data_IF_771271912759
#
_entry.id   IF_771271912759
#
_cell.length_a   1.000
_cell.length_b   1.000
_cell.length_c   1.000
_cell.angle_alpha   90.00
_cell.angle_beta   90.00
_cell.angle_gamma   90.00
#
_symmetry.space_group_name_H-M   'P 1'
#
loop_
_entity.id
_entity.type
_entity.pdbx_description
1 polymer ?
#
# COMPACT_ATOMS: atom_id res chain seq x y z
N UNK A 1 -23.53 -22.49 4.40
CA UNK A 1 -22.39 -22.23 4.70
C UNK A 1 -22.36 -21.05 5.40
N UNK A 2 -21.55 -21.07 6.44
CA UNK A 2 -20.90 -19.59 7.24
C UNK A 2 -20.01 -19.07 5.86
N UNK A 3 -19.91 -17.85 6.13
CA UNK A 3 -19.00 -17.52 4.76
C UNK A 3 -17.80 -17.04 5.57
N UNK A 4 -16.54 -18.18 5.43
CA UNK A 4 -15.48 -17.74 5.89
C UNK A 4 -14.62 -16.18 5.82
N UNK A 5 -14.28 -16.24 7.04
CA UNK A 5 -13.15 -14.52 6.88
C UNK A 5 -12.33 -14.62 5.93
N UNK A 6 -11.30 -13.69 4.90
CA UNK A 6 -10.08 -13.53 4.74
C UNK A 6 -9.19 -12.75 5.41
N UNK A 7 -8.11 -13.20 5.87
CA UNK A 7 -7.36 -12.39 6.28
C UNK A 7 -6.16 -12.55 5.12
N UNK A 8 -5.83 -10.99 4.79
CA UNK A 8 -4.81 -10.56 3.70
C UNK A 8 -3.46 -9.98 4.50
N UNK A 9 -2.40 -10.90 4.62
CA UNK A 9 -1.15 -10.59 5.19
C UNK A 9 0.02 -9.32 4.11
N UNK A 10 -0.48 -8.06 4.21
CA UNK A 10 0.54 -7.48 3.18
C UNK A 10 1.75 -7.08 3.87
N UNK A 11 2.85 -7.98 3.67
CA UNK A 11 4.11 -7.20 4.41
C UNK A 11 5.43 -6.81 3.24
N UNK A 12 6.29 -6.43 3.77
CA UNK A 12 8.03 -6.43 3.04
C UNK A 12 9.00 -7.58 3.60
N UNK A 13 8.37 -8.62 3.61
CA UNK A 13 8.95 -9.98 4.36
C UNK A 13 9.77 -10.18 3.09
N UNK A 14 10.43 -10.27 2.05
CA UNK A 14 10.37 -10.53 1.15
C UNK A 14 9.75 -11.35 0.02
N UNK A 15 10.12 -12.11 -1.04
CA UNK A 15 9.57 -12.78 -1.54
C UNK A 15 8.52 -13.56 -1.05
N UNK A 16 7.48 -14.14 -1.75
CA UNK A 16 6.08 -14.85 -1.11
C UNK A 16 6.66 -16.72 -0.41
N UNK A 17 7.66 -16.97 -0.52
CA UNK A 17 8.63 -18.15 -0.31
C UNK A 17 9.33 -17.67 0.67
N UNK A 18 9.69 -16.36 1.13
CA UNK A 18 10.56 -15.94 2.17
C UNK A 18 10.12 -16.96 3.63
N UNK A 19 10.87 -17.27 4.53
CA UNK A 19 10.32 -17.44 6.15
C UNK A 19 10.22 -16.95 7.05
N UNK A 20 9.91 -15.29 6.89
CA UNK A 20 9.25 -14.47 7.74
C UNK A 20 7.50 -14.27 6.98
N UNK A 21 7.46 -14.54 6.04
CA UNK A 21 5.54 -14.92 5.27
C UNK A 21 5.34 -16.09 6.32
N UNK A 22 6.43 -17.29 6.25
CA UNK A 22 5.70 -18.71 6.79
C UNK A 22 5.64 -18.75 8.20
N UNK A 23 6.61 -18.34 9.28
CA UNK A 23 6.66 -17.87 10.51
C UNK A 23 5.80 -17.54 11.31
N UNK A 24 5.41 -15.53 10.25
CA UNK A 24 3.86 -15.02 10.44
C UNK A 24 2.88 -15.84 10.42
N UNK A 25 2.41 -16.49 9.50
CA UNK A 25 1.61 -17.03 8.99
C UNK A 25 1.34 -18.41 9.94
N UNK A 26 2.19 -19.07 10.58
CA UNK A 26 2.17 -20.39 11.20
C UNK A 26 1.62 -19.25 12.46
N UNK A 27 1.99 -18.27 13.28
CA UNK A 27 1.47 -17.83 14.47
C UNK A 27 0.05 -17.28 14.10
N UNK A 28 -0.23 -16.25 13.35
CA UNK A 28 -1.57 -15.76 12.59
C UNK A 28 -2.17 -17.60 13.03
N UNK A 29 -1.70 -18.30 12.31
CA UNK A 29 -2.84 -19.48 12.66
C UNK A 29 -3.01 -20.40 13.74
N UNK A 30 -2.08 -19.87 14.86
CA UNK A 30 -2.34 -19.87 16.29
C UNK A 30 -3.34 -18.83 17.36
N UNK A 31 -2.73 -17.46 16.85
CA UNK A 31 -3.61 -16.54 17.65
C UNK A 31 -4.87 -16.54 16.66
N UNK A 32 -5.58 -16.76 15.39
CA UNK A 32 -6.75 -17.19 14.84
C UNK A 32 -7.79 -18.12 15.27
N UNK A 33 -6.75 -19.11 16.28
CA UNK A 33 -7.59 -20.70 16.56
C UNK A 33 -9.11 -20.35 16.89
N UNK A 34 -10.40 -20.82 17.00
CA UNK A 34 -11.48 -20.76 16.49
C UNK A 34 -12.38 -19.64 15.78
N UNK A 35 -11.35 -19.20 14.50
CA UNK A 35 -11.93 -18.01 13.70
C UNK A 35 -11.97 -19.20 12.37
N UNK A 36 -13.04 -19.25 11.92
CA UNK A 36 -12.94 -19.58 10.50
C UNK A 36 -13.01 -18.64 9.52
N UNK A 37 -11.34 -18.87 9.30
CA UNK A 37 -10.18 -17.76 8.38
C UNK A 37 -9.77 -18.31 7.62
N UNK A 38 -9.15 -17.91 6.55
CA UNK A 38 -8.38 -18.43 5.03
C UNK A 38 -7.26 -16.83 5.65
N UNK A 39 -5.98 -17.45 5.22
CA UNK A 39 -4.67 -16.47 5.66
C UNK A 39 -4.44 -16.56 3.89
N UNK A 40 -4.06 -15.27 3.12
CA UNK A 40 -3.72 -15.33 1.99
C UNK A 40 -2.50 -14.06 1.97
N UNK A 41 -1.57 -14.24 1.45
CA UNK A 41 -0.04 -13.08 1.35
C UNK A 41 0.36 -12.32 -0.06
N UNK A 42 0.43 -11.18 0.33
CA UNK A 42 0.66 -10.18 -0.82
C UNK A 42 2.40 -9.33 -0.30
N UNK A 43 3.71 -10.05 -1.42
CA UNK A 43 4.73 -9.21 -1.07
C UNK A 43 4.85 -8.14 -1.44
N UNK A 44 5.15 -7.13 -0.71
CA UNK A 44 5.55 -5.46 -1.18
C UNK A 44 6.73 -5.91 -0.95
N UNK A 45 7.92 -4.67 -1.73
CA UNK A 45 9.28 -4.55 -1.63
C UNK A 45 9.52 -3.78 -0.60
N UNK A 46 10.70 -4.00 -0.34
CA UNK A 46 11.49 -3.99 1.02
C UNK A 46 11.64 -2.50 1.05
N UNK A 47 10.48 -2.10 2.33
CA UNK A 47 10.39 -0.45 3.01
C UNK A 47 9.63 0.03 2.16
N UNK A 48 8.92 -0.16 1.66
CA UNK A 48 8.26 -0.02 0.17
C UNK A 48 6.90 0.86 1.54
N UNK A 49 6.55 1.85 2.12
CA UNK A 49 5.58 1.90 2.59
C UNK A 49 4.60 2.92 1.66
N UNK A 50 4.50 3.32 0.48
CA UNK A 50 3.73 3.87 -0.83
C UNK A 50 3.09 2.79 -1.69
N UNK A 51 4.11 1.68 -1.69
CA UNK A 51 3.52 0.13 -2.74
C UNK A 51 3.02 -0.42 -1.14
N UNK A 52 2.87 -0.18 -0.03
CA UNK A 52 1.87 -0.80 0.63
C UNK A 52 0.83 -0.49 1.09
N UNK A 53 0.75 0.97 1.13
CA UNK A 53 -0.90 2.02 1.32
C UNK A 53 -1.10 1.97 -0.33
N UNK A 54 -0.81 1.85 -0.94
CA UNK A 54 -1.24 1.55 -2.32
C UNK A 54 -2.05 0.22 -2.62
N UNK A 55 -1.13 -0.87 -2.15
CA UNK A 55 -2.16 -2.14 -2.32
C UNK A 55 -3.06 -2.38 -1.19
N UNK A 56 -2.81 -1.80 -0.09
CA UNK A 56 -3.67 -1.99 0.99
C UNK A 56 -4.80 -0.99 0.72
N UNK A 57 -4.99 0.28 0.19
CA UNK A 57 -6.47 1.09 -0.51
C UNK A 57 -6.40 0.14 -1.44
N UNK A 58 -6.46 -0.68 -2.78
CA UNK A 58 -6.42 -0.33 -3.45
C UNK A 58 -7.78 -2.01 -3.27
N UNK A 59 -7.19 -2.68 -2.39
CA UNK A 59 -7.65 -4.09 -1.65
C UNK A 59 -8.57 -3.78 -0.94
N UNK A 60 -8.40 -2.80 0.27
CA UNK A 60 -9.27 -2.83 1.09
C UNK A 60 -10.91 -2.26 0.96
N UNK A 61 -10.26 -0.71 0.44
CA UNK A 61 -11.66 0.34 -0.24
C UNK A 61 -12.33 -0.36 -1.04
N UNK A 62 -11.93 -1.24 -2.21
CA UNK A 62 -12.93 -1.59 -3.06
C UNK A 62 -13.42 -3.23 -2.95
N UNK A 63 -12.84 -3.54 -1.91
CA UNK A 63 -13.45 -4.83 -0.99
C UNK A 63 -15.01 -4.85 -1.43
N UNK A 64 -15.61 -5.89 -1.44
CA UNK A 64 -17.09 -5.96 -1.37
C UNK A 64 -17.62 -7.28 -0.52
N UNK A 65 -16.67 -8.05 0.46
CA UNK A 65 -16.43 -8.64 1.66
C UNK A 65 -16.58 -7.99 3.01
N UNK A 66 -16.42 -6.75 3.65
CA UNK A 66 -16.79 -5.82 4.40
C UNK A 66 -16.16 -6.60 5.42
N UNK A 67 -17.33 -6.62 6.50
CA UNK A 67 -16.47 -7.03 7.91
C UNK A 67 -16.02 -8.75 7.79
N UNK A 68 -16.17 -8.93 6.50
CA UNK A 68 -15.42 -10.43 6.23
C UNK A 68 -13.94 -10.58 5.67
N UNK A 69 -13.49 -9.73 5.69
CA UNK A 69 -12.20 -8.90 4.99
C UNK A 69 -11.26 -8.58 6.53
N UNK A 70 -9.91 -9.19 6.48
CA UNK A 70 -9.29 -8.18 7.87
C UNK A 70 -7.57 -8.31 6.57
N UNK A 71 -7.03 -7.03 7.53
CA UNK A 71 -5.68 -7.05 6.85
C UNK A 71 -4.78 -6.92 8.05
N UNK A 72 -3.50 -7.73 7.76
CA UNK A 72 -2.50 -7.52 8.78
C UNK A 72 -1.34 -7.11 8.00
N UNK A 73 -1.14 -5.61 8.46
CA UNK A 73 -0.14 -4.90 6.98
C UNK A 73 1.68 -4.57 8.00
N UNK A 74 2.41 -5.44 7.55
CA UNK A 74 3.43 -4.66 8.18
C UNK A 74 4.54 -4.14 6.59
N UNK A 75 4.63 -2.97 7.24
CA UNK A 75 6.19 -2.58 6.55
C UNK A 75 7.00 -1.72 7.70
N UNK A 76 8.29 -2.45 7.87
CA UNK A 76 8.58 -1.94 8.85
C UNK A 76 10.51 -0.82 7.95
N UNK A 77 9.90 0.53 8.15
CA UNK A 77 10.79 1.61 7.37
C UNK A 77 12.43 1.36 8.61
N UNK A 78 13.22 0.95 7.90
CA UNK A 78 14.88 0.42 8.40
C UNK A 78 15.90 1.50 8.26
N UNK A 79 14.78 2.91 7.90
CA UNK A 79 15.92 4.17 8.04
C UNK A 79 15.25 5.50 8.20
N UNK A 80 13.95 5.55 7.88
CA UNK A 80 13.39 6.46 8.81
C UNK A 80 14.03 7.08 10.00
N UNK A 81 14.31 6.80 11.08
CA UNK A 81 15.50 7.21 12.24
C UNK A 81 16.92 6.54 11.54
N UNK A 82 17.66 7.29 11.53
CA UNK A 82 19.42 6.99 11.79
C UNK A 82 20.07 6.50 12.66
N UNK A 83 19.42 7.43 13.82
CA UNK A 83 19.45 7.22 15.53
C UNK A 83 19.40 5.38 16.11
N UNK A 84 20.24 4.62 16.72
CA UNK A 84 20.33 3.64 16.79
C UNK A 84 18.86 3.78 18.10
N UNK A 85 17.98 2.77 18.11
CA UNK A 85 16.71 2.83 19.13
C UNK A 85 17.51 1.81 20.16
N UNK A 86 16.47 2.52 21.11
CA UNK A 86 17.26 1.64 22.46
C UNK A 86 16.11 0.67 22.04
N UNK A 87 16.24 -0.86 22.63
CA UNK A 87 15.30 -2.09 23.28
C UNK A 87 14.35 -2.51 21.94
N UNK A 88 14.78 -2.16 20.85
CA UNK A 88 14.01 -2.26 19.14
C UNK A 88 12.74 -1.71 19.23
N UNK A 89 13.12 -0.43 20.07
CA UNK A 89 11.66 0.08 19.97
C UNK A 89 11.78 0.57 18.21
N UNK A 90 10.28 0.77 17.92
CA UNK A 90 9.83 1.35 16.50
C UNK A 90 8.42 1.62 16.34
N UNK A 91 8.18 1.96 15.61
CA UNK A 91 6.83 2.73 14.90
C UNK A 91 5.75 1.48 15.57
N UNK A 92 4.21 2.15 16.07
CA UNK A 92 3.41 1.60 16.66
C UNK A 92 2.33 0.80 15.59
N UNK A 93 1.76 -0.04 16.26
CA UNK A 93 0.39 -0.85 15.56
C UNK A 93 -1.07 -0.17 15.80
N UNK A 94 -1.58 -0.03 14.60
CA UNK A 94 -2.49 0.82 14.30
C UNK A 94 -3.96 -0.08 14.15
N UNK A 95 -5.42 0.27 14.53
CA UNK A 95 -6.25 -0.46 13.86
C UNK A 95 -6.94 0.83 13.14
N UNK A 96 -7.68 0.18 12.57
CA UNK A 96 -8.22 1.12 11.48
C UNK A 96 -9.62 0.32 10.86
N UNK A 97 -10.50 1.29 10.71
CA UNK A 97 -11.93 0.36 10.33
C UNK A 97 -12.29 1.59 9.36
N UNK A 98 -12.83 0.46 8.19
CA UNK A 98 -12.88 1.30 6.85
C UNK A 98 -14.91 1.27 7.01
N UNK A 99 -15.64 2.10 6.18
CA UNK A 99 -17.24 2.40 6.21
C UNK A 99 -17.32 1.50 5.54
N UNK A 100 -16.87 0.54 5.02
CA UNK A 100 -17.74 -0.69 4.40
C UNK A 100 -17.39 -2.19 5.01
N UNK A 101 -16.63 -1.86 6.39
CA UNK A 101 -16.48 -2.73 7.62
C UNK A 101 -15.29 -3.36 7.37
N UNK A 102 -14.44 -3.37 6.49
CA UNK A 102 -12.95 -3.61 6.54
C UNK A 102 -12.21 -3.36 7.64
N UNK A 103 -11.41 -4.38 8.44
CA UNK A 103 -10.48 -3.77 9.27
C UNK A 103 -9.61 -4.36 9.22
N UNK A 104 -8.29 -3.45 9.26
CA UNK A 104 -7.04 -3.53 9.06
C UNK A 104 -6.72 -3.20 10.45
N UNK A 105 -5.23 -4.17 10.70
CA UNK A 105 -4.29 -3.95 11.55
C UNK A 105 -2.80 -3.73 11.19
N UNK A 106 -2.41 -2.24 11.33
CA UNK A 106 -1.27 -2.04 10.77
C UNK A 106 0.04 -1.40 11.16
N UNK A 107 1.44 -2.13 10.80
CA UNK A 107 2.22 -1.25 11.54
C UNK A 107 2.20 0.57 10.63
N UNK A 108 2.12 1.42 11.89
CA UNK A 108 2.30 3.26 11.58
C UNK A 108 3.06 3.02 10.91
N UNK A 109 3.77 3.22 9.69
CA UNK A 109 4.59 3.22 9.14
C UNK A 109 4.71 3.97 7.92
N UNK A 110 5.43 5.31 7.49
CA UNK A 110 5.80 6.34 6.68
C UNK A 110 3.76 6.56 5.91
N UNK A 111 4.14 5.78 4.72
CA UNK A 111 2.75 6.12 4.23
C UNK A 111 1.85 4.50 3.98
N UNK A 112 2.04 3.87 4.66
CA UNK A 112 1.40 2.54 4.29
C UNK A 112 -0.10 2.74 4.88
N UNK A 113 -0.61 3.88 5.71
CA UNK A 113 -2.15 4.25 6.22
C UNK A 113 -2.76 4.94 5.23
N UNK A 114 -1.64 5.99 4.57
CA UNK A 114 -2.01 7.70 3.69
C UNK A 114 -3.08 7.65 3.33
N UNK A 115 -2.87 6.17 2.18
CA UNK A 115 -4.20 5.91 1.14
C UNK A 115 -5.72 5.64 1.69
N UNK A 116 -5.87 5.21 3.07
CA UNK A 116 -6.92 4.40 3.74
C UNK A 116 -7.14 5.72 4.87
N UNK A 117 -6.63 6.70 4.70
CA UNK A 117 -6.83 7.72 6.30
C UNK A 117 -8.08 8.23 5.66
N UNK A 118 -8.43 9.09 4.56
CA UNK A 118 -9.69 9.47 4.50
C UNK A 118 -10.83 8.39 4.01
N UNK A 119 -10.66 7.33 4.32
CA UNK A 119 -11.82 6.32 3.62
C UNK A 119 -12.19 5.61 5.12
N UNK A 120 -10.94 5.70 6.63
CA UNK A 120 -11.71 5.62 7.70
C UNK A 120 -12.55 5.83 8.26
N UNK A 121 -13.19 4.89 9.22
CA UNK A 121 -14.32 5.68 9.98
C UNK A 121 -13.94 5.77 11.64
N UNK A 122 -12.79 5.11 11.95
CA UNK A 122 -12.30 4.80 13.15
C UNK A 122 -10.85 4.25 12.68
N UNK A 123 -9.70 5.32 13.66
CA UNK A 123 -8.13 5.06 13.57
C UNK A 123 -7.52 4.97 15.05
N UNK A 124 -7.37 4.29 15.41
CA UNK A 124 -6.72 3.96 16.68
C UNK A 124 -5.21 3.25 16.94
N UNK A 125 -4.85 4.00 17.71
CA UNK A 125 -3.55 3.15 18.35
C UNK A 125 -3.83 1.38 18.74
N UNK A 126 -3.56 0.64 18.92
CA UNK A 126 -3.54 -0.96 19.37
C UNK A 126 -2.33 -1.13 20.50
N UNK A 127 -3.14 -1.10 21.77
CA UNK A 127 -2.22 -1.13 22.72
C UNK A 127 -1.16 -2.79 23.27
N UNK A 128 -0.33 -3.12 22.48
CA UNK A 128 0.75 -3.54 22.52
C UNK A 128 2.14 -3.61 22.66
N UNK A 129 2.82 -4.25 23.21
CA UNK A 129 4.18 -3.78 23.78
C UNK A 129 5.08 -3.71 22.09
N UNK A 130 5.41 -2.73 22.04
CA UNK A 130 6.39 -2.37 21.13
C UNK A 130 7.71 -2.66 21.23
N UNK A 131 8.41 -3.03 22.74
CA UNK A 131 9.76 -3.07 22.66
C UNK A 131 10.15 -5.01 22.66
N UNK A 132 11.25 -5.06 22.81
CA UNK A 132 11.57 -6.79 23.24
C UNK A 132 11.27 -7.35 22.48
N UNK A 133 11.29 -7.21 20.88
CA UNK A 133 11.46 -8.33 20.30
C UNK A 133 12.14 -7.79 18.99
N UNK A 134 13.30 -8.36 17.83
CA UNK A 134 13.08 -7.89 16.90
C UNK A 134 12.59 -8.28 15.70
N UNK A 135 11.75 -9.23 15.78
CA UNK A 135 10.93 -9.03 14.68
C UNK A 135 9.06 -8.99 15.51
N UNK A 136 8.56 -7.75 15.81
CA UNK A 136 7.35 -7.60 16.85
C UNK A 136 6.73 -8.01 15.33
N UNK A 137 6.58 -8.20 14.00
CA UNK A 137 5.51 -8.65 13.51
C UNK A 137 5.40 -10.00 13.44
N UNK A 138 6.19 -11.13 13.74
CA UNK A 138 5.80 -12.59 14.58
C UNK A 138 5.51 -12.51 15.84
N UNK A 139 6.65 -11.81 16.35
CA UNK A 139 6.01 -12.37 17.96
C UNK A 139 5.52 -11.11 18.97
N UNK A 140 4.79 -10.09 17.90
CA UNK A 140 3.84 -9.15 19.34
C UNK A 140 2.45 -9.58 18.35
N UNK A 141 2.68 -8.29 17.22
CA UNK A 141 1.72 -8.04 16.43
C UNK A 141 0.81 -9.14 16.19
N UNK A 142 0.91 -10.22 16.20
CA UNK A 142 -0.14 -11.39 15.71
C UNK A 142 -1.21 -11.42 16.85
N UNK A 143 -0.62 -11.46 17.99
CA UNK A 143 -1.49 -11.73 19.52
C UNK A 143 -2.43 -10.47 19.38
N UNK A 144 -1.52 -9.45 19.10
CA UNK A 144 -2.79 -8.51 18.82
C UNK A 144 -3.89 -8.66 17.69
N UNK A 145 -4.07 -8.91 16.63
CA UNK A 145 -4.66 -8.80 15.56
C UNK A 145 -5.45 -10.09 15.98
N UNK A 146 -4.98 -11.04 16.53
CA UNK A 146 -6.09 -12.56 17.08
C UNK A 146 -7.19 -11.31 18.06
N UNK A 147 -7.03 -10.86 18.87
CA UNK A 147 -7.57 -10.09 19.99
C UNK A 147 -9.00 -9.37 18.82
N UNK A 148 -8.38 -8.27 18.10
CA UNK A 148 -9.19 -7.68 17.14
C UNK A 148 -10.00 -8.81 16.22
N UNK A 149 -9.53 -9.81 15.16
CA UNK A 149 -9.97 -10.43 14.46
C UNK A 149 -11.02 -11.59 15.40
N UNK A 150 -11.41 -11.57 17.10
CA UNK A 150 -12.09 -12.74 17.59
C UNK A 150 -13.19 -11.30 18.30
N UNK A 151 -13.06 -9.97 17.67
CA UNK A 151 -14.06 -8.79 18.10
C UNK A 151 -13.75 -8.64 19.48
N UNK A 152 -12.54 -8.76 20.20
CA UNK A 152 -11.92 -7.99 21.36
C UNK A 152 -11.01 -6.80 20.90
N UNK A 153 -11.98 -5.87 21.32
CA UNK A 153 -11.49 -4.03 21.35
C UNK A 153 -10.60 -3.70 22.44
N UNK A 154 -10.80 -4.75 23.58
CA UNK A 154 -10.36 -3.77 24.65
C UNK A 154 -9.01 -3.10 24.49
N UNK A 155 -7.93 -3.69 23.69
CA UNK A 155 -6.77 -3.36 23.65
C UNK A 155 -6.51 -2.02 22.85
N UNK A 156 -7.59 -1.19 22.15
CA UNK A 156 -7.84 -0.07 21.79
C UNK A 156 -7.30 1.42 22.69
N UNK A 157 -6.18 1.66 21.98
CA UNK A 157 -6.11 3.14 22.70
C UNK A 157 -6.50 4.01 22.33
N UNK A 158 -5.56 5.28 21.91
CA UNK A 158 -6.24 6.66 21.66
C UNK A 158 -6.09 6.57 20.05
N UNK A 159 -6.95 8.24 19.89
CA UNK A 159 -7.20 8.52 18.25
C UNK A 159 -5.63 8.76 17.89
N UNK A 160 -5.59 8.41 16.94
CA UNK A 160 -4.23 8.75 15.74
C UNK A 160 -4.19 9.19 15.09
N UNK A 161 -5.50 9.91 14.31
CA UNK A 161 -5.57 9.96 12.86
C UNK A 161 -4.10 11.13 12.51
N UNK A 162 -4.28 11.76 13.09
CA UNK A 162 -3.03 13.20 12.77
C UNK A 162 -1.94 13.07 12.85
N UNK A 163 -1.49 11.17 13.48
CA UNK A 163 0.23 11.02 13.10
C UNK A 163 0.11 10.04 12.00
N UNK A 164 -0.88 10.19 10.92
CA UNK A 164 -0.65 9.41 9.91
C UNK A 164 -0.58 10.69 8.71
N UNK A 165 0.25 10.44 7.64
CA UNK A 165 0.77 11.20 6.86
C UNK A 165 -0.55 11.42 5.52
N UNK A 166 -0.45 12.50 5.04
CA UNK A 166 -1.92 12.91 4.09
C UNK A 166 -1.50 11.68 2.69
N UNK A 167 -2.42 12.20 2.26
CA UNK A 167 -2.37 11.08 1.02
C UNK A 167 -1.37 11.84 -0.38
N UNK A 168 -0.39 11.14 -0.50
CA UNK A 168 0.95 11.70 -1.66
C UNK A 168 0.45 11.97 -2.31
N UNK A 169 0.93 13.31 -3.49
CA UNK A 169 0.51 13.28 -4.48
C UNK A 169 2.16 13.20 -5.71
N UNK A 170 2.13 13.18 -6.94
CA UNK A 170 2.86 13.29 -7.80
C UNK A 170 4.03 12.48 -7.18
N UNK A 171 3.66 11.42 -7.37
CA UNK A 171 4.73 10.09 -6.74
C UNK A 171 4.42 9.16 -7.65
N UNK A 172 5.41 7.87 -7.68
CA UNK A 172 5.72 6.64 -7.87
C UNK A 172 4.96 6.08 -6.95
N UNK A 173 3.80 5.04 -6.91
CA UNK A 173 2.96 4.27 -5.87
C UNK A 173 3.65 3.43 -5.76
N UNK A 174 3.10 2.34 -6.48
CA UNK A 174 3.41 0.91 -7.15
C UNK A 174 3.95 0.79 -8.13
N UNK A 175 4.40 -0.27 -8.13
CA UNK A 175 5.00 -1.29 -9.50
C UNK A 175 4.56 -2.78 -10.08
N UNK A 176 3.47 -2.65 -11.28
CA UNK A 176 2.89 -3.81 -11.17
C UNK A 176 3.93 -5.17 -11.58
N UNK A 177 3.26 -5.95 -11.74
CA UNK A 177 4.32 -7.08 -12.56
C UNK A 177 4.46 -7.14 -13.96
N UNK A 178 4.18 -5.87 -14.56
CA UNK A 178 4.53 -5.70 -16.03
C UNK A 178 5.80 -4.67 -16.06
N UNK A 179 5.72 -4.11 -14.62
CA UNK A 179 5.98 -3.02 -14.50
C UNK A 179 5.52 -1.50 -14.69
N UNK A 180 4.67 -1.70 -15.12
CA UNK A 180 3.86 -0.50 -15.10
C UNK A 180 4.28 0.40 -13.77
N UNK A 181 4.31 1.32 -13.98
CA UNK A 181 4.31 2.73 -12.70
C UNK A 181 2.86 3.35 -12.27
N UNK A 182 2.00 2.95 -11.17
CA UNK A 182 1.08 3.47 -11.19
C UNK A 182 1.40 4.65 -9.86
N UNK A 183 1.04 5.92 -10.52
CA UNK A 183 1.29 7.54 -9.84
C UNK A 183 -0.10 8.32 -9.29
N UNK A 184 0.28 9.13 -8.16
CA UNK A 184 -0.27 9.81 -7.62
C UNK A 184 -0.50 11.01 -8.40
N UNK A 185 -0.54 11.21 -9.65
CA UNK A 185 -0.17 12.43 -10.66
C UNK A 185 -1.71 12.31 -10.36
N UNK A 186 -2.42 13.24 -10.42
CA UNK A 186 -3.79 13.93 -10.76
C UNK A 186 -4.27 13.45 -12.44
N UNK A 187 -4.73 12.16 -12.84
CA UNK A 187 -5.37 12.41 -14.48
C UNK A 187 -5.77 13.24 -15.74
N UNK A 188 -6.50 14.29 -14.26
CA UNK A 188 -6.96 15.51 -14.99
C UNK A 188 -6.32 16.50 -15.37
N UNK A 189 -4.60 16.27 -15.32
CA UNK A 189 -3.86 17.16 -15.34
C UNK A 189 -2.81 17.08 -17.04
N UNK A 190 -3.51 15.75 -17.66
CA UNK A 190 -3.46 15.41 -18.67
C UNK A 190 -4.40 15.80 -19.79
N UNK A 191 -5.27 16.08 -19.51
CA UNK A 191 -6.62 16.44 -20.08
C UNK A 191 -6.19 17.70 -21.12
N UNK A 192 -5.35 18.67 -21.06
CA UNK A 192 -4.87 19.32 -21.85
C UNK A 192 -3.29 19.15 -22.63
N UNK A 193 -2.93 18.22 -22.55
CA UNK A 193 -1.79 18.16 -22.99
C UNK A 193 -2.34 16.36 -23.64
N UNK A 194 -3.51 15.92 -23.98
CA UNK A 194 -3.70 14.67 -24.21
C UNK A 194 -3.30 14.61 -26.17
N UNK A 195 -2.63 13.82 -26.51
CA UNK A 195 -2.01 13.59 -27.66
C UNK A 195 -0.38 13.97 -27.89
N UNK A 196 -0.42 15.01 -27.11
CA UNK A 196 1.16 15.69 -26.94
C UNK A 196 2.59 14.42 -26.56
N UNK A 197 3.55 14.58 -26.81
CA UNK A 197 5.27 14.28 -26.26
C UNK A 197 5.52 14.82 -24.86
N UNK A 198 5.79 14.06 -24.05
CA UNK A 198 6.16 14.88 -22.85
C UNK A 198 7.32 14.48 -22.20
N UNK A 199 8.28 14.86 -21.51
CA UNK A 199 8.94 14.74 -21.08
C UNK A 199 9.44 14.42 -19.71
N UNK A 200 9.56 13.11 -19.52
CA UNK A 200 9.25 12.20 -18.07
C UNK A 200 10.45 12.44 -17.15
N UNK A 201 10.46 12.87 -15.80
CA UNK A 201 11.62 12.69 -15.24
C UNK A 201 11.64 12.07 -13.87
N UNK A 202 11.77 10.76 -14.09
CA UNK A 202 11.77 10.06 -12.69
C UNK A 202 13.03 9.00 -12.50
N UNK A 203 13.06 9.45 -11.11
CA UNK A 203 14.51 8.77 -10.50
C UNK A 203 15.96 8.94 -11.54
N UNK A 204 15.94 10.65 -11.84
CA UNK A 204 17.16 10.84 -12.82
C UNK A 204 17.39 10.72 -14.35
N UNK A 205 16.20 9.59 -14.69
CA UNK A 205 15.87 9.65 -15.83
C UNK A 205 15.03 9.80 -16.67
N UNK A 206 15.26 10.44 -18.00
CA UNK A 206 14.21 10.72 -18.84
C UNK A 206 13.90 10.04 -19.80
N UNK A 207 12.79 10.31 -20.50
CA UNK A 207 12.53 9.30 -21.50
C UNK A 207 11.20 9.91 -21.78
N UNK A 208 10.81 10.17 -22.85
CA UNK A 208 10.05 10.94 -23.70
C UNK A 208 8.74 9.89 -24.07
N UNK A 209 7.26 10.13 -23.50
CA UNK A 209 6.30 9.54 -23.39
C UNK A 209 4.89 10.42 -24.06
N UNK A 210 4.32 9.37 -24.92
CA UNK A 210 3.14 9.99 -25.16
C UNK A 210 1.61 10.24 -24.25
N UNK A 211 1.27 11.71 -23.66
CA UNK A 211 -0.23 11.40 -23.37
C UNK A 211 -0.98 10.96 -23.99
N UNK A 212 -1.55 10.14 -23.31
CA UNK A 212 -2.71 8.98 -24.46
C UNK A 212 -3.66 8.81 -23.65
N UNK A 213 -4.96 8.43 -24.85
CA UNK A 213 -5.97 7.51 -23.81
C UNK A 213 -5.94 6.29 -22.58
N UNK A 214 -4.44 5.51 -23.34
CA UNK A 214 -4.38 4.44 -23.01
C UNK A 214 -3.26 3.95 -23.75
N UNK A 215 -2.54 2.39 -22.94
CA UNK A 215 -1.29 1.84 -23.52
C UNK A 215 -1.46 1.62 -25.30
N UNK A 216 -2.90 1.14 -25.96
CA UNK A 216 -3.01 0.99 -27.23
C UNK A 216 -2.70 2.18 -28.00
N UNK A 217 -2.77 3.45 -27.31
CA UNK A 217 -2.79 4.89 -28.10
C UNK A 217 -0.89 5.06 -28.79
N UNK A 218 -0.26 4.49 -28.32
CA UNK A 218 0.80 4.61 -28.74
C UNK A 218 1.65 3.47 -29.57
N UNK A 219 2.91 2.93 -30.34
CA UNK A 219 3.16 2.38 -31.01
C UNK A 219 4.04 1.11 -29.93
N UNK A 220 4.42 -0.13 -30.55
CA UNK A 220 5.61 -1.13 -29.73
C UNK A 220 6.49 -0.47 -29.21
N UNK A 221 7.23 -0.53 -27.93
CA UNK A 221 8.55 0.03 -27.53
C UNK A 221 8.25 1.81 -27.33
N UNK A 222 7.25 2.24 -27.60
CA UNK A 222 6.72 3.33 -27.14
C UNK A 222 6.43 3.88 -25.13
N UNK A 223 6.43 4.93 -25.00
CA UNK A 223 5.95 5.04 -23.40
C UNK A 223 4.53 6.04 -23.26
N UNK A 224 3.74 5.55 -22.75
CA UNK A 224 2.68 5.96 -22.74
C UNK A 224 2.46 6.54 -21.33
N UNK A 225 2.05 7.76 -21.07
CA UNK A 225 1.63 8.33 -20.06
C UNK A 225 -0.03 8.35 -20.69
N UNK A 226 -1.13 7.49 -18.84
CA UNK A 226 -2.75 8.04 -19.43
C UNK A 226 -3.09 8.14 -17.96
N UNK A 227 -4.44 7.79 -17.93
CA UNK A 227 -5.26 7.51 -16.65
C UNK A 227 -5.12 6.13 -16.61
N UNK A 228 -4.87 5.53 -15.57
CA UNK A 228 -5.19 4.23 -15.17
C UNK A 228 -5.97 3.58 -14.80
N UNK A 229 -6.00 2.25 -14.66
CA UNK A 229 -7.35 1.17 -14.39
C UNK A 229 -7.44 1.17 -12.47
N UNK A 230 -6.79 1.96 -11.66
CA UNK A 230 -6.37 1.95 -10.23
C UNK A 230 -7.04 2.74 -9.96
N UNK A 231 -7.84 2.69 -8.48
CA UNK A 231 -8.05 3.61 -7.75
C UNK A 231 -9.63 3.58 -7.28
N UNK A 232 -10.11 4.21 -6.41
CA UNK A 232 -11.19 3.65 -5.37
C UNK A 232 -12.15 4.98 -5.37
N UNK A 233 -13.40 4.70 -4.62
CA UNK A 233 -14.10 6.07 -4.18
C UNK A 233 -14.29 6.04 -2.72
N UNK A 234 -14.19 7.15 -2.20
CA UNK A 234 -14.12 7.45 -0.45
C UNK A 234 -15.55 7.36 -0.26
N UNK A 235 -15.58 7.23 0.93
CA UNK A 235 -16.83 7.25 1.53
C UNK A 235 -18.09 8.73 0.71
N UNK A 236 -16.94 9.45 0.81
CA UNK A 236 -18.00 10.92 0.24
C UNK A 236 -17.98 11.53 -0.64
N UNK A 237 -18.17 10.24 -1.60
CA UNK A 237 -18.01 9.97 -3.28
C UNK A 237 -16.54 11.02 -4.41
N UNK A 238 -15.73 11.39 -3.28
CA UNK A 238 -15.05 11.39 -3.90
C UNK A 238 -13.76 10.08 -4.59
N UNK A 239 -13.80 10.39 -5.90
CA UNK A 239 -12.79 9.60 -6.81
C UNK A 239 -11.50 10.06 -6.81
N UNK A 240 -10.47 8.82 -6.26
CA UNK A 240 -9.79 8.61 -6.64
C UNK A 240 -8.90 7.71 -7.79
N UNK A 241 -7.98 8.91 -9.02
CA UNK A 241 -7.77 7.92 -9.74
C UNK A 241 -6.13 7.65 -9.84
N UNK A 242 -5.42 7.22 -10.10
CA UNK A 242 -4.12 7.05 -10.70
C UNK A 242 -3.52 6.72 -11.96
N UNK A 243 -2.19 7.69 -12.33
CA UNK A 243 -1.93 7.95 -13.66
C UNK A 243 -1.28 6.74 -13.94
N UNK A 244 -0.81 6.18 -15.06
CA UNK A 244 0.06 4.66 -15.56
C UNK A 244 0.81 5.37 -16.42
N UNK A 245 2.31 5.35 -16.09
CA UNK A 245 3.41 5.41 -17.18
C UNK A 245 3.43 3.70 -17.47
N UNK A 246 3.50 3.47 -18.85
CA UNK A 246 3.78 2.18 -19.49
C UNK A 246 4.95 2.27 -20.71
N UNK A 247 5.24 1.73 -20.82
CA UNK A 247 5.95 0.95 -21.89
C UNK A 247 5.48 -0.02 -22.71
N UNK A 248 4.78 0.14 -23.68
CA UNK A 248 4.52 -0.83 -24.52
C UNK A 248 5.46 -1.97 -25.40
N UNK A 249 4.78 -3.32 -24.98
CA UNK A 249 5.61 -4.28 -24.99
C UNK A 249 7.22 -4.47 -24.75
N UNK A 250 7.19 -3.31 -23.23
CA UNK A 250 8.05 -3.09 -22.71
C UNK A 250 8.02 -3.17 -20.80
N UNK A 251 9.05 -2.59 -20.56
CA UNK A 251 8.78 -2.70 -18.45
C UNK A 251 9.41 -1.44 -18.70
N UNK A 252 8.35 -0.53 -18.38
CA UNK A 252 8.91 1.08 -17.83
C UNK A 252 9.86 1.28 -16.10
N UNK A 253 9.36 0.71 -15.43
CA UNK A 253 10.04 0.36 -14.46
C UNK A 253 11.63 0.25 -14.38
N UNK A 254 11.87 -0.81 -15.49
CA UNK A 254 13.35 -1.08 -15.84
C UNK A 254 13.58 -0.04 -16.70
N UNK A 255 13.23 0.59 -17.51
CA UNK A 255 13.59 1.60 -17.76
C UNK A 255 14.20 2.97 -17.18
N UNK A 256 13.16 3.31 -15.86
CA UNK A 256 13.58 4.33 -15.33
C UNK A 256 14.37 3.83 -13.56
N UNK A 257 15.11 2.79 -13.88
CA UNK A 257 16.18 2.27 -13.16
C UNK A 257 15.56 1.75 -11.89
N UNK A 258 14.37 0.83 -12.28
CA UNK A 258 13.41 0.35 -10.92
C UNK A 258 13.09 1.65 -9.70
N UNK A 259 12.27 2.27 -10.33
CA UNK A 259 12.19 3.69 -9.03
C UNK A 259 11.06 3.06 -7.72
N UNK A 260 11.63 3.44 -6.72
CA UNK A 260 10.97 2.66 -5.55
C UNK A 260 10.11 3.81 -5.20
N UNK A 261 8.98 3.36 -4.57
CA UNK A 261 7.72 4.28 -3.92
C UNK A 261 7.89 5.41 -3.36
N UNK A 262 7.42 6.54 -3.52
CA UNK A 262 7.83 7.94 -3.12
C UNK A 262 8.61 8.88 -3.89
N UNK A 263 8.79 8.29 -5.12
CA UNK A 263 10.23 9.02 -5.74
C UNK A 263 8.84 10.05 -6.84
N UNK A 264 9.14 10.84 -7.14
CA UNK A 264 8.96 12.10 -7.36
C UNK A 264 8.64 12.17 -8.89
N UNK A 265 7.86 12.65 -9.53
CA UNK A 265 7.32 12.50 -10.83
C UNK A 265 7.64 13.80 -11.58
N UNK A 266 8.53 14.34 -12.44
CA UNK A 266 8.03 15.54 -13.19
C UNK A 266 8.20 15.66 -14.69
N UNK A 267 7.23 15.95 -15.15
CA UNK A 267 7.18 16.26 -16.83
C UNK A 267 7.07 17.66 -17.32
N UNK A 268 7.41 17.89 -18.67
CA UNK A 268 7.23 19.41 -19.13
C UNK A 268 7.03 18.69 -20.66
N UNK A 269 6.14 19.29 -21.37
CA UNK A 269 5.95 19.46 -23.02
C UNK A 269 7.44 19.27 -23.73
N UNK A 270 7.63 18.70 -24.58
CA UNK A 270 8.60 18.65 -25.44
C UNK A 270 8.76 20.71 -26.55
N UNK A 271 8.10 21.45 -26.50
CA UNK A 271 7.17 22.51 -26.71
C UNK A 271 7.89 23.29 -25.79
#
# INVERSE_FOLDING_TARGET
MVDRTLVYVIADYGDLHDLAFAEVTQKLHTELEGVDCEIQTFAVPAFDTYATGFALAQTAINSKLGSRQKFFVNTAPRKDDLTPRVKNSGEGFVYVKLENGVEICAVNSGHSLAFVKEAAVEIRQINCDTDGSQFRSRDIFPIAFGKIAKGDYSILGEDVTDSIPDFPHDVVCYTDGYGNLKCSMDPSRLETVRGKYLILDINGRQSVARAAEGIFGVADGEFCISQGSSGWTYPNGKQVRFTEIVKRGGNAAKSFGKPPGGLPIHWRTTE
#
